data_IF_687760899843
#
_entry.id   IF_687760899843
#
_cell.length_a   1.000
_cell.length_b   1.000
_cell.length_c   1.000
_cell.angle_alpha   90.00
_cell.angle_beta   90.00
_cell.angle_gamma   90.00
#
_symmetry.space_group_name_H-M   'P 1'
#
loop_
_entity.id
_entity.type
_entity.pdbx_description
1 polymer ?
#
# COMPACT_ATOMS: atom_id res chain seq x y z
N UNK A 1 -3.18 8.80 -8.07
CA UNK A 1 -1.84 9.61 -8.56
C UNK A 1 -1.42 10.28 -8.05
N UNK A 2 -2.40 11.98 -7.55
CA UNK A 2 -1.57 13.04 -7.16
C UNK A 2 -1.11 12.79 -5.80
N UNK A 3 -1.29 12.04 -5.09
CA UNK A 3 -0.43 11.73 -3.65
C UNK A 3 0.72 11.03 -3.86
N UNK A 4 0.78 10.45 -4.50
CA UNK A 4 2.06 9.57 -5.05
C UNK A 4 2.78 10.63 -5.75
N UNK A 5 2.65 11.73 -6.77
CA UNK A 5 3.32 12.66 -7.07
C UNK A 5 3.55 13.58 -5.90
N UNK A 6 3.09 14.15 -5.11
CA UNK A 6 3.32 14.38 -3.70
C UNK A 6 3.89 14.28 -2.84
N UNK A 7 4.15 12.79 -2.80
CA UNK A 7 5.31 11.87 -1.80
C UNK A 7 6.58 12.29 -3.06
N UNK A 8 6.82 11.92 -4.11
CA UNK A 8 7.67 11.79 -4.62
C UNK A 8 8.36 13.44 -5.04
N UNK A 9 7.76 14.21 -5.01
CA UNK A 9 8.50 15.67 -4.95
C UNK A 9 9.16 16.28 -3.59
N UNK A 10 9.00 15.34 -2.40
CA UNK A 10 9.54 15.14 -1.16
C UNK A 10 11.12 14.47 -1.83
N UNK A 11 11.30 13.68 -2.50
CA UNK A 11 12.72 13.08 -2.56
C UNK A 11 13.74 14.23 -2.82
N UNK A 12 14.57 14.49 -2.18
CA UNK A 12 15.68 15.68 -2.21
C UNK A 12 16.72 15.22 -3.55
N UNK A 13 16.95 14.11 -3.70
CA UNK A 13 17.97 13.78 -4.47
C UNK A 13 17.30 13.83 -5.78
N UNK A 14 17.75 15.06 -6.75
CA UNK A 14 17.17 15.26 -8.06
C UNK A 14 16.69 14.02 -8.84
N UNK A 15 18.22 13.16 -9.05
CA UNK A 15 18.50 11.94 -10.17
C UNK A 15 17.41 11.34 -9.80
N UNK A 16 17.37 10.38 -8.61
CA UNK A 16 16.34 9.90 -8.06
C UNK A 16 14.59 10.52 -8.06
N UNK A 17 14.54 11.50 -7.80
CA UNK A 17 13.14 11.98 -7.86
C UNK A 17 12.95 12.01 -9.14
N UNK A 18 13.67 12.31 -10.28
CA UNK A 18 13.08 12.22 -11.56
C UNK A 18 12.65 10.87 -12.47
N UNK A 19 13.85 10.30 -11.82
CA UNK A 19 13.39 8.61 -11.87
C UNK A 19 11.85 7.83 -11.46
N UNK A 20 11.65 8.24 -10.15
CA UNK A 20 10.13 8.04 -9.56
C UNK A 20 9.61 8.63 -10.19
N UNK A 21 9.66 10.02 -10.74
CA UNK A 21 8.16 10.64 -11.44
C UNK A 21 8.10 10.09 -12.55
N UNK A 22 9.30 9.64 -13.33
CA UNK A 22 9.21 8.79 -14.70
C UNK A 22 8.42 7.17 -14.30
N UNK A 23 8.81 6.87 -13.27
CA UNK A 23 7.45 5.30 -13.16
C UNK A 23 6.08 6.02 -12.71
N UNK A 24 5.81 7.01 -12.19
CA UNK A 24 4.72 7.56 -11.79
C UNK A 24 4.15 7.70 -12.97
N UNK A 25 4.58 8.61 -13.92
CA UNK A 25 3.58 8.96 -15.23
C UNK A 25 3.87 7.75 -16.97
N UNK A 26 4.81 6.92 -16.46
CA UNK A 26 5.47 5.76 -17.05
C UNK A 26 5.10 5.01 -16.26
N UNK A 27 3.61 3.81 -15.91
CA UNK A 27 4.73 2.91 -15.52
C UNK A 27 4.13 1.36 -15.97
N UNK A 28 4.39 1.67 -17.14
CA UNK A 28 4.75 0.86 -18.21
C UNK A 28 5.60 -0.34 -17.94
N UNK A 29 5.08 -1.95 -17.95
CA UNK A 29 6.20 -2.63 -17.73
C UNK A 29 6.74 -3.25 -18.83
N UNK A 30 8.17 -3.83 -19.37
CA UNK A 30 8.99 -3.91 -20.21
C UNK A 30 8.32 -5.35 -20.99
N UNK A 31 7.81 -5.66 -20.47
CA UNK A 31 7.24 -7.22 -20.09
C UNK A 31 5.92 -7.08 -21.00
N UNK A 32 5.43 -8.78 -21.87
CA UNK A 32 4.29 -8.91 -22.53
C UNK A 32 2.95 -8.96 -21.61
N UNK A 33 2.30 -7.95 -21.38
CA UNK A 33 0.87 -8.07 -20.84
C UNK A 33 -0.18 -8.50 -21.68
N UNK A 34 -1.68 -8.98 -21.31
CA UNK A 34 -2.82 -10.09 -21.52
C UNK A 34 -3.60 -9.19 -21.80
N UNK A 35 -3.72 -7.83 -21.34
CA UNK A 35 -4.72 -7.44 -21.50
C UNK A 35 -6.06 -7.57 -20.07
N UNK A 36 -5.93 -8.02 -19.65
CA UNK A 36 -6.67 -8.42 -18.22
C UNK A 36 -5.85 -8.07 -16.79
N UNK A 37 -4.96 -7.03 -17.17
CA UNK A 37 -4.69 -6.31 -15.63
C UNK A 37 -5.85 -5.58 -15.64
N UNK A 38 -4.92 -4.67 -14.10
CA UNK A 38 -5.85 -3.38 -13.98
C UNK A 38 -5.18 -2.20 -14.13
N UNK A 39 -5.88 -0.69 -13.66
CA UNK A 39 -5.72 0.56 -13.64
C UNK A 39 -4.55 0.51 -12.34
N UNK A 40 -4.34 1.70 -11.71
CA UNK A 40 -3.33 1.83 -10.55
C UNK A 40 -4.50 2.03 -10.11
N UNK A 41 -5.37 3.08 -10.39
CA UNK A 41 -6.29 3.94 -10.24
C UNK A 41 -7.60 3.18 -8.96
N UNK A 42 -7.68 1.61 -10.25
CA UNK A 42 -9.10 0.68 -9.41
C UNK A 42 -8.54 -0.58 -8.64
N UNK A 43 -7.04 -0.38 -8.98
CA UNK A 43 -6.04 -1.70 -8.43
C UNK A 43 -6.54 -1.60 -6.35
N UNK A 44 -7.24 -2.70 -5.96
CA UNK A 44 -6.53 -2.83 -4.66
C UNK A 44 -5.09 -3.40 -4.41
N UNK A 45 -4.97 -2.80 -2.91
CA UNK A 45 -3.87 -3.02 -2.35
C UNK A 45 -3.53 -4.70 -1.88
N UNK A 46 -4.89 -5.36 -2.23
CA UNK A 46 -5.42 -6.78 -1.71
C UNK A 46 -6.78 -7.32 -2.17
N UNK A 47 -6.45 -8.40 -2.71
CA UNK A 47 -7.48 -8.66 -3.29
C UNK A 47 -8.43 -9.47 -2.39
N UNK A 48 -8.18 -9.62 -0.68
CA UNK A 48 -9.22 -10.24 0.08
C UNK A 48 -8.71 -9.39 1.54
N UNK A 49 -7.94 -8.36 1.35
CA UNK A 49 -7.51 -8.24 3.02
C UNK A 49 -7.38 -6.76 3.34
N UNK A 50 -6.51 -6.26 3.57
CA UNK A 50 -6.84 -4.69 3.66
C UNK A 50 -7.07 -3.94 2.65
N UNK A 51 -7.33 -3.15 2.08
CA UNK A 51 -7.35 -2.23 0.96
C UNK A 51 -7.88 -3.08 -0.25
N UNK A 52 -9.10 -3.74 0.12
CA UNK A 52 -9.56 -4.57 -1.26
C UNK A 52 -11.07 -3.87 -1.58
N UNK A 53 -10.42 -2.47 -2.52
CA UNK A 53 -11.17 -2.19 -2.89
C UNK A 53 -10.57 -0.89 -4.03
N UNK A 54 -11.75 -0.10 -5.20
CA UNK A 54 -11.27 0.73 -5.81
C UNK A 54 -10.29 1.61 -5.67
N UNK A 55 -9.18 1.88 -6.04
CA UNK A 55 -8.36 3.11 -5.38
C UNK A 55 -7.13 2.54 -3.66
N UNK A 56 -7.41 1.30 -3.59
CA UNK A 56 -7.14 1.13 -1.90
C UNK A 56 -5.62 1.01 -2.15
N UNK A 57 -4.76 0.71 -4.04
CA UNK A 57 -3.60 0.29 -3.59
C UNK A 57 -2.48 1.62 -3.70
N UNK A 58 -3.28 3.03 -3.82
CA UNK A 58 -2.50 4.52 -3.77
C UNK A 58 -3.24 4.74 -2.24
N UNK A 59 -4.18 4.20 -1.74
CA UNK A 59 -4.31 4.41 -0.11
C UNK A 59 -3.20 3.64 0.89
N UNK A 60 -3.03 3.07 0.24
CA UNK A 60 -1.90 1.84 1.05
C UNK A 60 -0.34 2.45 0.89
N UNK A 61 -0.16 2.34 -0.51
CA UNK A 61 1.34 3.25 -0.56
C UNK A 61 1.32 4.50 -0.04
N UNK A 62 0.20 5.76 -0.15
CA UNK A 62 0.51 6.17 0.92
C UNK A 62 1.03 6.46 2.13
N UNK A 63 -0.54 5.58 2.94
CA UNK A 63 -0.48 5.53 4.04
C UNK A 63 0.78 4.50 4.66
N UNK A 64 1.51 3.61 4.26
CA UNK A 64 2.31 2.95 4.46
C UNK A 64 3.96 4.01 4.59
N UNK A 65 3.66 4.78 3.77
CA UNK A 65 4.80 5.62 3.61
C UNK A 65 4.93 6.98 3.97
N UNK A 66 3.52 7.27 4.55
CA UNK A 66 3.62 8.34 6.20
C UNK A 66 3.78 7.19 7.24
N UNK A 67 3.83 5.87 7.71
CA UNK A 67 4.06 5.18 8.45
C UNK A 67 5.64 5.28 8.80
N UNK A 68 5.89 5.12 7.42
CA UNK A 68 7.61 4.54 7.85
C UNK A 68 8.41 6.05 8.15
N UNK A 69 8.05 7.12 7.63
CA UNK A 69 8.64 8.54 7.74
C UNK A 69 8.24 9.07 9.51
N UNK A 70 7.17 8.74 9.73
CA UNK A 70 6.84 8.56 11.16
C UNK A 70 7.65 7.38 12.24
N UNK A 71 7.72 6.24 11.51
CA UNK A 71 8.95 5.65 12.37
C UNK A 71 10.18 5.82 11.75
N UNK A 72 10.61 6.36 11.28
CA UNK A 72 11.65 7.32 10.92
C UNK A 72 12.38 8.37 12.06
N UNK A 73 11.28 9.74 12.35
CA UNK A 73 11.08 10.49 13.04
C UNK A 73 11.22 10.19 14.39
N UNK A 74 10.60 8.68 15.30
CA UNK A 74 10.80 8.34 16.37
C UNK A 74 12.44 7.67 16.46
N UNK A 75 12.59 6.79 15.83
CA UNK A 75 14.00 6.45 15.46
C UNK A 75 15.02 7.53 15.73
N UNK A 76 15.37 8.85 15.11
CA UNK A 76 15.47 9.93 15.49
C UNK A 76 15.65 10.90 17.14
N UNK A 77 14.37 10.66 17.34
CA UNK A 77 14.12 11.24 18.58
C UNK A 77 14.55 10.41 19.95
N UNK A 78 14.16 9.26 19.91
CA UNK A 78 14.40 8.21 20.97
C UNK A 78 15.37 7.77 21.13
N UNK A 79 16.27 7.52 19.73
CA UNK A 79 17.51 6.61 19.27
C UNK A 79 18.37 7.13 19.39
N UNK A 80 18.58 8.47 18.53
CA UNK A 80 19.61 9.46 18.06
C UNK A 80 19.83 9.06 16.71
N UNK A 81 18.92 8.24 16.25
CA UNK A 81 19.63 7.79 14.64
C UNK A 81 19.72 8.45 13.61
N UNK A 82 20.56 9.28 13.20
CA UNK A 82 20.71 10.07 11.96
C UNK A 82 20.67 9.67 10.57
N UNK A 83 21.24 8.59 10.52
CA UNK A 83 21.94 7.92 9.07
C UNK A 83 20.97 7.25 8.08
N UNK A 84 19.39 7.85 8.75
CA UNK A 84 18.28 6.87 7.58
C UNK A 84 18.09 7.30 6.24
N UNK A 85 18.29 7.08 5.26
CA UNK A 85 18.01 7.98 4.35
C UNK A 85 16.28 7.89 3.69
N UNK A 86 15.77 9.13 3.94
CA UNK A 86 14.19 9.40 3.89
C UNK A 86 14.10 9.45 2.23
N UNK A 87 14.72 9.45 1.35
CA UNK A 87 14.92 9.28 0.13
C UNK A 87 14.45 7.72 -0.58
N UNK A 88 15.25 7.07 0.11
CA UNK A 88 15.03 5.70 0.17
C UNK A 88 13.78 5.30 0.83
N UNK A 89 13.18 5.57 1.61
CA UNK A 89 12.30 5.47 2.23
C UNK A 89 10.75 5.84 1.41
N UNK A 90 10.91 7.31 0.83
CA UNK A 90 9.82 7.66 -0.31
C UNK A 90 9.87 6.84 -1.60
N UNK A 91 11.12 7.06 -2.20
CA UNK A 91 10.81 5.83 -3.34
C UNK A 91 10.75 4.41 -2.77
N UNK A 92 11.03 3.69 -2.25
CA UNK A 92 10.69 2.71 -1.72
C UNK A 92 9.52 2.36 -1.91
N UNK A 93 8.54 3.13 -0.60
CA UNK A 93 7.13 3.19 -0.40
C UNK A 93 6.36 3.27 -1.91
N UNK A 94 7.12 4.56 -2.38
CA UNK A 94 5.99 4.43 -4.08
C UNK A 94 6.14 3.08 -4.62
N UNK A 95 7.15 2.89 -4.82
CA UNK A 95 7.33 1.21 -6.21
C UNK A 95 6.94 0.71 -5.15
N UNK A 96 7.24 0.25 -4.25
CA UNK A 96 7.00 -1.99 -3.75
C UNK A 96 6.06 -2.05 -4.42
N UNK A 97 4.58 -1.76 -4.54
CA UNK A 97 3.50 -2.40 -4.69
C UNK A 97 2.69 -1.95 -6.43
N UNK A 98 3.75 -1.06 -6.84
CA UNK A 98 2.88 0.23 -8.48
C UNK A 98 2.74 -1.22 -9.57
N UNK A 99 2.96 -1.86 -9.38
CA UNK A 99 3.02 -2.85 -10.06
C UNK A 99 1.89 -4.50 -9.86
N UNK A 100 1.47 -4.39 -8.48
CA UNK A 100 0.20 -5.21 -8.78
C UNK A 100 -1.17 -5.31 -9.17
N UNK A 101 -0.99 -4.11 -10.22
CA UNK A 101 -2.34 -3.89 -11.21
C UNK A 101 -1.90 -4.66 -12.19
N UNK A 102 -0.58 -4.89 -13.01
CA UNK A 102 -0.46 -6.31 -14.06
C UNK A 102 -0.25 -7.20 -13.45
N UNK A 103 -0.71 -7.71 -11.81
CA UNK A 103 -0.86 -9.15 -11.56
C UNK A 103 -2.23 -9.67 -11.07
N UNK A 104 -2.90 -8.64 -10.88
CA UNK A 104 -4.56 -8.37 -10.72
C UNK A 104 -5.30 -8.48 -11.39
N UNK A 105 -6.62 -8.85 -11.65
CA UNK A 105 -8.08 -8.53 -12.80
C UNK A 105 -9.17 -8.60 -12.16
N UNK A 106 -9.88 -8.25 -12.81
CA UNK A 106 -11.52 -7.84 -12.55
C UNK A 106 -12.03 -9.52 -12.94
N UNK A 107 -12.50 -10.20 -12.48
CA UNK A 107 -13.23 -11.45 -12.10
C UNK A 107 -14.65 -10.99 -12.01
N UNK A 108 -15.44 -10.53 -12.70
CA UNK A 108 -16.82 -9.88 -12.18
C UNK A 108 -16.89 -9.17 -11.14
N UNK A 109 -17.36 -9.12 -9.87
CA UNK A 109 -17.74 -8.00 -8.95
C UNK A 109 -16.07 -8.82 -7.71
N UNK A 110 -15.35 -9.69 -8.39
CA UNK A 110 -14.10 -10.33 -7.36
C UNK A 110 -12.75 -9.85 -7.71
N UNK A 111 -11.57 -9.82 -7.15
CA UNK A 111 -10.01 -9.35 -7.44
C UNK A 111 -10.05 -10.90 -7.83
N UNK A 112 -9.45 -10.85 -8.91
CA UNK A 112 -8.47 -12.43 -8.89
C UNK A 112 -6.85 -12.59 -9.12
N UNK A 113 -6.33 -13.16 -10.01
CA UNK A 113 -4.97 -13.30 -10.39
C UNK A 113 -5.09 -12.54 -12.17
N UNK A 114 -4.57 -11.95 -12.30
CA UNK A 114 -4.32 -11.73 -14.27
C UNK A 114 -3.42 -12.80 -14.39
N UNK A 115 -3.91 -12.80 -15.60
CA UNK A 115 -2.89 -14.43 -16.82
C UNK A 115 -1.13 -13.74 -15.92
N UNK A 116 -0.46 -12.80 -16.03
CA UNK A 116 0.50 -12.72 -15.89
C UNK A 116 0.73 -12.97 -14.06
N UNK A 117 0.20 -12.24 -13.42
CA UNK A 117 -0.02 -12.57 -11.83
C UNK A 117 -0.30 -13.96 -11.49
N UNK A 118 -0.79 -15.13 -12.30
CA UNK A 118 -0.73 -16.20 -12.25
C UNK A 118 0.43 -16.92 -12.18
N UNK A 119 1.58 -16.80 -13.01
CA UNK A 119 2.46 -16.72 -13.02
C UNK A 119 4.31 -16.05 -12.21
N UNK A 120 3.90 -14.30 -12.44
CA UNK A 120 4.53 -13.42 -11.60
C UNK A 120 3.76 -12.42 -10.86
N UNK A 121 4.96 -12.81 -9.59
CA UNK A 121 4.27 -11.47 -8.72
C UNK A 121 4.79 -10.36 -8.87
N UNK A 122 4.13 -9.46 -8.26
CA UNK A 122 4.53 -7.83 -8.56
C UNK A 122 5.81 -7.57 -7.91
N UNK A 123 6.45 -8.37 -6.85
CA UNK A 123 7.83 -7.37 -6.21
C UNK A 123 9.00 -8.10 -7.15
N UNK A 124 8.91 -8.81 -8.05
CA UNK A 124 9.51 -10.01 -9.03
C UNK A 124 9.55 -8.69 -10.08
N UNK A 125 8.48 -8.35 -10.49
CA UNK A 125 8.01 -7.53 -11.73
C UNK A 125 8.58 -6.13 -11.62
N UNK A 126 8.36 -5.82 -10.71
CA UNK A 126 8.80 -4.04 -9.58
C UNK A 126 10.31 -4.31 -9.66
N UNK A 127 10.98 -5.24 -9.08
CA UNK A 127 12.37 -5.70 -8.77
C UNK A 127 13.33 -5.20 -10.57
N UNK A 128 12.50 -6.47 -11.44
CA UNK A 128 12.97 -6.55 -12.62
C UNK A 128 12.90 -5.24 -13.79
N UNK A 129 11.96 -4.14 -13.44
CA UNK A 129 11.93 -2.89 -14.07
C UNK A 129 12.39 -2.10 -13.63
N UNK A 130 12.62 -1.98 -11.94
CA UNK A 130 13.66 -1.05 -11.37
C UNK A 130 15.11 -1.15 -11.66
N UNK A 131 15.62 -2.74 -11.94
CA UNK A 131 16.64 -2.55 -11.79
C UNK A 131 16.91 -2.19 -13.40
N UNK A 132 16.13 -2.17 -14.56
CA UNK A 132 15.89 -2.16 -16.09
C UNK A 132 16.20 -0.63 -16.41
N UNK A 133 15.64 -0.10 -15.42
CA UNK A 133 15.62 1.56 -15.36
C UNK A 133 16.97 1.99 -14.21
N UNK A 134 17.67 1.26 -13.97
CA UNK A 134 19.00 1.67 -13.43
C UNK A 134 18.53 2.38 -12.06
N UNK A 135 17.72 1.57 -11.19
CA UNK A 135 17.88 2.35 -9.89
C UNK A 135 18.74 1.84 -9.15
N UNK A 136 19.34 2.52 -7.69
CA UNK A 136 20.42 2.13 -7.38
C UNK A 136 20.08 0.98 -6.23
N UNK A 137 21.26 0.31 -6.11
CA UNK A 137 21.36 -1.17 -5.35
C UNK A 137 20.48 -1.16 -3.81
N UNK A 138 20.61 -0.21 -3.15
CA UNK A 138 19.89 0.03 -1.99
C UNK A 138 18.27 0.04 -2.33
N UNK A 139 17.86 1.03 -2.88
CA UNK A 139 16.63 0.83 -3.37
C UNK A 139 15.61 -0.25 -3.50
N UNK A 140 16.62 -1.55 -4.71
CA UNK A 140 16.41 -2.69 -5.17
C UNK A 140 16.19 -3.38 -3.95
N UNK A 141 17.28 -3.49 -2.97
CA UNK A 141 16.79 -4.05 -1.79
C UNK A 141 16.02 -3.84 -0.96
N UNK A 142 15.39 -2.02 -0.29
CA UNK A 142 14.05 -2.32 0.03
C UNK A 142 12.88 -2.36 -0.84
N UNK A 143 12.75 -2.61 -2.02
CA UNK A 143 11.82 -3.42 -2.68
C UNK A 143 11.66 -4.30 -2.88
N UNK A 144 12.94 -5.17 -2.81
CA UNK A 144 12.65 -6.69 -2.73
C UNK A 144 12.21 -7.14 -0.96
N UNK A 145 13.12 -6.14 -0.21
CA UNK A 145 12.86 -7.22 1.09
C UNK A 145 11.26 -6.13 1.94
N UNK A 146 10.49 -5.62 1.44
CA UNK A 146 8.69 -5.39 2.20
C UNK A 146 8.44 -6.07 2.88
N UNK A 147 8.11 -7.75 2.24
CA UNK A 147 7.51 -8.42 2.75
C UNK A 147 8.21 -9.23 4.07
N UNK A 148 9.19 -8.92 4.61
CA UNK A 148 10.12 -9.60 5.61
C UNK A 148 10.35 -10.77 5.13
N UNK A 149 9.79 -11.68 5.96
CA UNK A 149 10.23 -13.11 5.83
C UNK A 149 9.52 -13.80 4.66
N UNK A 150 8.62 -13.08 4.00
CA UNK A 150 8.01 -13.28 2.80
C UNK A 150 8.76 -13.08 2.04
N UNK A 151 9.71 -12.34 1.79
CA UNK A 151 10.41 -11.56 0.43
C UNK A 151 11.35 -12.63 0.71
N UNK A 152 11.56 -12.61 -1.20
CA UNK A 152 13.51 -13.24 -1.67
C UNK A 152 14.33 -12.72 -0.89
N UNK A 153 14.37 -11.32 -0.23
CA UNK A 153 15.45 -10.86 0.74
C UNK A 153 15.03 -10.26 2.02
N UNK A 154 15.39 -10.82 2.65
CA UNK A 154 15.16 -10.43 4.30
C UNK A 154 15.53 -8.81 4.59
N UNK A 155 14.88 -7.86 5.65
CA UNK A 155 15.56 -6.38 5.69
C UNK A 155 17.14 -6.51 5.94
N UNK A 156 18.32 -6.11 5.54
CA UNK A 156 19.27 -6.13 5.57
C UNK A 156 19.62 -4.70 5.91
N UNK A 157 19.00 -3.53 5.82
CA UNK A 157 19.21 -1.94 5.70
C UNK A 157 17.80 -1.71 7.02
N UNK A 158 17.93 -0.36 7.44
CA UNK A 158 17.43 0.04 8.50
C UNK A 158 16.33 0.84 7.48
N UNK A 159 16.32 1.46 6.40
CA UNK A 159 15.33 1.56 5.43
C UNK A 159 14.05 0.63 4.86
N UNK A 160 15.30 -1.11 4.83
CA UNK A 160 14.11 -1.65 4.29
C UNK A 160 13.38 -2.74 5.71
N UNK A 161 14.11 -2.33 6.70
CA UNK A 161 13.50 -2.75 7.72
C UNK A 161 12.34 -1.62 8.36
N UNK A 162 12.75 -0.33 8.21
CA UNK A 162 10.88 0.61 8.35
C UNK A 162 10.16 0.31 7.53
N UNK A 163 10.89 0.01 5.93
CA UNK A 163 9.67 0.08 5.06
C UNK A 163 8.43 -1.13 5.30
N UNK A 164 9.18 -2.69 5.65
CA UNK A 164 8.71 -3.78 5.98
C UNK A 164 7.57 -3.54 7.47
N UNK A 165 8.28 -2.95 8.07
CA UNK A 165 7.39 -2.57 9.16
C UNK A 165 6.28 -1.50 9.17
N UNK A 166 6.53 -0.65 8.51
CA UNK A 166 5.45 0.17 7.95
C UNK A 166 4.36 -0.69 6.94
N UNK A 167 4.92 -1.28 6.16
CA UNK A 167 3.52 -2.45 5.17
C UNK A 167 2.85 -3.49 6.12
N UNK A 168 3.74 -3.78 6.99
CA UNK A 168 3.17 -4.94 8.21
C UNK A 168 2.05 -3.95 8.78
N UNK A 169 2.48 -2.75 9.90
CA UNK A 169 1.71 -2.38 10.16
C UNK A 169 0.12 -1.43 9.60
N UNK A 170 0.53 -0.72 8.45
CA UNK A 170 -0.94 -0.72 7.80
C UNK A 170 -1.78 -1.79 7.18
N UNK A 171 -0.95 -2.81 7.21
CA UNK A 171 -1.40 -4.19 6.25
C UNK A 171 -2.56 -4.47 7.85
N UNK A 172 -1.82 -4.49 8.64
CA UNK A 172 -2.54 -4.95 9.81
C UNK A 172 -3.85 -4.20 10.29
N UNK A 173 -3.39 -3.19 10.94
CA UNK A 173 -3.92 -1.90 11.29
C UNK A 173 -5.46 -1.90 10.52
N UNK A 174 -5.46 -1.79 9.38
CA UNK A 174 -6.58 -1.94 8.53
C UNK A 174 -7.59 -3.35 8.59
N UNK A 175 -6.59 -4.26 8.49
CA UNK A 175 -7.41 -5.61 8.92
C UNK A 175 -8.01 -5.86 10.38
N UNK A 176 -7.82 -5.34 11.44
CA UNK A 176 -8.07 -5.36 12.56
C UNK A 176 -9.26 -3.98 12.48
N UNK A 177 -9.20 -2.97 11.65
CA UNK A 177 -10.47 -2.29 11.87
C UNK A 177 -11.34 -2.64 11.14
N UNK A 178 -11.50 -3.53 10.11
CA UNK A 178 -12.53 -3.82 9.84
C UNK A 178 -13.07 -4.86 10.64
N UNK A 179 -12.47 -5.73 11.71
CA UNK A 179 -13.04 -6.84 11.83
C UNK A 179 -13.53 -5.82 13.59
N UNK A 180 -13.21 -5.02 13.81
CA UNK A 180 -13.72 -4.16 14.89
C UNK A 180 -15.09 -3.13 14.47
N UNK A 181 -15.17 -2.58 13.30
CA UNK A 181 -15.86 -1.95 12.52
C UNK A 181 -17.31 -3.40 12.31
N UNK A 182 -17.19 -4.85 11.80
CA UNK A 182 -18.03 -5.81 11.92
C UNK A 182 -18.56 -5.46 13.11
N UNK A 183 -17.95 -5.72 14.58
CA UNK A 183 -18.11 -6.11 15.69
C UNK A 183 -19.55 -4.65 16.28
N UNK A 184 -18.95 -3.31 15.79
CA UNK A 184 -20.05 -2.59 16.03
C UNK A 184 -20.99 -2.39 15.03
N UNK A 185 -20.75 -2.74 13.87
CA UNK A 185 -22.23 -3.06 12.98
C UNK A 185 -23.24 -4.68 13.52
N UNK A 186 -22.66 -5.47 14.32
CA UNK A 186 -23.17 -6.39 15.10
C UNK A 186 -24.26 -6.12 16.14
N UNK A 187 -23.41 -5.24 17.16
CA UNK A 187 -23.84 -4.39 18.07
C UNK A 187 -25.21 -3.81 17.87
N UNK A 188 -25.26 -3.63 16.66
CA UNK A 188 -26.26 -2.30 15.95
C UNK A 188 -27.03 -3.11 15.26
N UNK A 189 -27.27 -4.31 15.32
CA UNK A 189 -28.21 -5.36 15.13
C UNK A 189 -28.41 -5.53 13.84
N UNK A 190 -26.66 -5.16 12.82
CA UNK A 190 -26.92 -5.71 11.70
C UNK A 190 -25.61 -7.02 11.35
N UNK A 191 -25.65 -7.41 10.30
CA UNK A 191 -24.51 -8.88 9.78
C UNK A 191 -24.60 -8.58 9.03
N UNK A 192 -22.49 -7.84 8.50
CA UNK A 192 -22.07 -7.25 7.47
C UNK A 192 -21.23 -7.92 7.29
N UNK A 193 -20.21 -7.97 6.45
CA UNK A 193 -18.29 -8.67 6.68
C UNK A 193 -18.24 -7.51 5.43
N UNK A 194 -17.00 -6.79 5.91
CA UNK A 194 -16.60 -5.39 5.18
C UNK A 194 -15.19 -5.74 4.22
N UNK A 195 -15.06 -5.20 3.08
CA UNK A 195 -14.00 -5.02 2.52
C UNK A 195 -13.33 -3.54 2.26
N UNK A 196 -13.92 -2.88 3.03
CA UNK A 196 -13.85 -1.29 2.39
C UNK A 196 -13.08 -1.05 4.25
N UNK A 197 -11.75 -0.67 4.11
CA UNK A 197 -11.56 0.05 5.26
C UNK A 197 -11.67 1.71 5.64
N UNK A 198 -11.98 2.08 4.86
CA UNK A 198 -12.49 2.95 4.64
C UNK A 198 -13.84 3.56 5.38
N UNK A 199 -14.74 3.12 4.78
CA UNK A 199 -16.08 2.45 5.37
C UNK A 199 -15.97 1.94 6.96
N UNK A 200 -14.93 0.89 7.10
CA UNK A 200 -14.80 0.51 8.51
C UNK A 200 -14.36 1.71 9.44
N UNK A 201 -13.34 2.41 8.82
CA UNK A 201 -12.92 3.43 9.60
C UNK A 201 -14.12 4.33 10.01
N UNK A 202 -15.04 4.81 8.93
CA UNK A 202 -16.01 5.33 9.41
C UNK A 202 -17.28 5.30 10.38
N UNK A 203 -17.40 3.85 10.65
CA UNK A 203 -17.72 2.83 11.37
C UNK A 203 -17.70 3.19 12.71
N UNK A 204 -16.26 3.31 13.01
CA UNK A 204 -15.71 3.23 14.07
C UNK A 204 -15.68 4.50 14.62
N UNK A 205 -15.38 5.71 14.07
CA UNK A 205 -15.66 7.19 14.17
C UNK A 205 -16.44 7.55 14.86
N UNK A 206 -17.49 7.07 13.79
CA UNK A 206 -18.92 7.64 14.21
C UNK A 206 -19.82 6.87 15.82
N UNK A 207 -19.01 5.73 15.85
CA UNK A 207 -18.98 4.81 17.21
C UNK A 207 -18.48 5.59 18.49
N UNK A 208 -17.24 6.63 18.09
CA UNK A 208 -17.26 7.28 19.15
C UNK A 208 -17.19 8.32 19.31
N UNK A 209 -17.77 9.23 18.22
CA UNK A 209 -18.30 10.77 18.20
C UNK A 209 -19.82 10.51 18.70
N UNK A 210 -20.53 9.32 18.52
CA UNK A 210 -21.99 9.40 18.22
C UNK A 210 -22.73 7.89 18.49
N UNK A 211 -21.64 7.19 19.21
CA UNK A 211 -22.58 6.10 19.54
C UNK A 211 -22.98 5.13 18.56
N UNK A 212 -23.52 3.82 19.60
CA UNK A 212 -24.25 3.11 18.93
C UNK A 212 -25.60 3.46 17.55
N UNK A 213 -26.22 4.33 18.32
CA UNK A 213 -27.54 5.45 17.73
C UNK A 213 -26.92 6.11 16.53
N UNK A 214 -25.75 6.73 16.41
CA UNK A 214 -25.36 7.27 15.51
C UNK A 214 -24.59 5.98 14.22
N UNK A 215 -24.28 5.42 14.84
CA UNK A 215 -23.81 3.90 13.55
C UNK A 215 -24.64 3.44 12.77
N UNK A 216 -26.57 2.91 13.49
CA UNK A 216 -27.60 2.45 13.13
C UNK A 216 -27.97 3.64 12.28
N UNK A 217 -28.05 4.89 12.44
CA UNK A 217 -28.06 5.92 11.43
C UNK A 217 -27.37 6.16 10.35
N UNK A 218 -25.94 5.54 10.49
CA UNK A 218 -25.52 5.69 9.30
C UNK A 218 -25.34 4.41 8.60
N UNK A 219 -25.97 3.42 8.75
CA UNK A 219 -26.36 2.53 8.19
C UNK A 219 -27.60 2.03 7.53
N UNK A 220 -28.49 3.00 8.21
CA UNK A 220 -29.58 3.06 7.66
C UNK A 220 -29.60 4.22 6.31
N UNK A 221 -28.50 4.61 5.93
CA UNK A 221 -28.28 5.66 4.39
C UNK A 221 -27.96 4.39 3.19
N UNK A 222 -28.68 4.65 1.95
CA UNK A 222 -28.47 4.04 1.22
C UNK A 222 -27.13 4.50 0.65
N UNK A 223 -26.42 3.28 0.17
CA UNK A 223 -24.75 3.36 -0.53
C UNK A 223 -24.58 3.96 -1.50
#
# INVERSE_FOLDING_TARGET
MEELVALAKRIEKQELREQIMEFLTRPEISIETFGDEMTIEESPASKKYHHSYPGGLIEHTVSMTLIALEITAILKKVYQIESINKDLLLAGGILHDLFKPYTYSLQGSKYGRSKLGSKIDHTSLMFAEAWTRKLPLELLHVILAHHGKGSPAQPRSLEALILHLADYVDSNLLGDLLVGAEKIIEQAGKKQKLTNSKFAARICDTMVKQGLEGVKNLLSKPT
#
